data_IF_286005571259
#
_entry.id   IF_286005571259
#
_cell.length_a   1.000
_cell.length_b   1.000
_cell.length_c   1.000
_cell.angle_alpha   90.00
_cell.angle_beta   90.00
_cell.angle_gamma   90.00
#
_symmetry.space_group_name_H-M   'P 1'
#
loop_
_entity.id
_entity.type
_entity.pdbx_description
1 polymer ?
#
# COMPACT_ATOMS: atom_id res chain seq x y z
N UNK A 1 5.35 21.37 -9.55
CA UNK A 1 4.81 22.64 -8.85
C UNK A 1 3.20 22.19 -7.97
N UNK A 2 2.07 21.29 -8.46
CA UNK A 2 0.97 21.08 -8.10
C UNK A 2 1.27 20.06 -6.90
N UNK A 3 1.73 19.14 -7.49
CA UNK A 3 2.14 18.20 -5.81
C UNK A 3 2.89 18.85 -4.72
N UNK A 4 3.90 19.43 -4.93
CA UNK A 4 4.81 20.15 -4.04
C UNK A 4 3.90 21.29 -3.39
N UNK A 5 3.34 22.21 -3.75
CA UNK A 5 2.03 22.95 -3.08
C UNK A 5 1.36 22.19 -2.20
N UNK A 6 0.72 20.97 -2.87
CA UNK A 6 -0.25 20.14 -2.04
C UNK A 6 0.49 19.36 -0.71
N UNK A 7 1.23 18.83 -1.18
CA UNK A 7 2.11 18.05 0.29
C UNK A 7 3.13 18.63 1.41
N UNK A 8 3.20 20.46 0.93
CA UNK A 8 3.52 21.39 1.28
C UNK A 8 2.32 21.53 2.48
N UNK A 9 0.98 21.62 1.88
CA UNK A 9 -0.17 22.22 2.57
C UNK A 9 -0.41 21.36 3.48
N UNK A 10 -0.48 20.11 2.98
CA UNK A 10 -0.85 18.27 4.07
C UNK A 10 0.71 18.69 5.05
N UNK A 11 1.56 18.35 5.24
CA UNK A 11 2.47 18.87 6.01
C UNK A 11 2.50 19.90 7.07
N UNK A 12 2.26 21.09 6.93
CA UNK A 12 1.68 21.82 7.40
C UNK A 12 0.92 21.27 8.74
N UNK A 13 -0.43 21.04 7.31
CA UNK A 13 -1.53 20.54 8.59
C UNK A 13 -1.50 19.84 9.43
N UNK A 14 -0.98 18.69 8.71
CA UNK A 14 -1.32 17.22 9.78
C UNK A 14 0.37 16.54 10.20
N UNK A 15 1.13 16.95 9.78
CA UNK A 15 2.83 16.73 10.28
C UNK A 15 2.77 16.78 11.87
N UNK A 16 2.16 17.06 12.38
CA UNK A 16 2.16 16.80 14.13
C UNK A 16 1.25 15.62 14.41
N UNK A 17 0.88 14.52 13.61
CA UNK A 17 -0.08 13.37 13.92
C UNK A 17 0.70 12.63 13.62
N UNK A 18 1.34 11.64 14.30
CA UNK A 18 2.17 10.79 13.81
C UNK A 18 1.30 9.22 13.18
N UNK A 19 0.39 9.17 13.13
CA UNK A 19 -0.37 8.16 12.17
C UNK A 19 -0.83 8.45 10.62
N UNK A 20 0.15 9.78 10.53
CA UNK A 20 0.12 10.28 8.81
C UNK A 20 0.91 9.50 8.09
N UNK A 21 0.83 9.18 6.94
CA UNK A 21 2.03 8.92 6.21
C UNK A 21 1.23 9.54 4.72
N UNK A 22 2.46 9.49 4.15
CA UNK A 22 2.66 10.61 2.82
C UNK A 22 2.84 9.49 1.60
N UNK A 23 1.91 9.14 0.40
CA UNK A 23 2.44 8.94 -0.77
C UNK A 23 2.24 9.83 -1.26
N UNK A 24 3.87 9.59 -2.37
CA UNK A 24 4.01 10.99 -2.63
C UNK A 24 3.67 10.85 -4.52
N UNK A 25 3.60 9.66 -4.72
CA UNK A 25 2.88 9.38 -6.17
C UNK A 25 3.06 7.90 -6.49
N UNK A 26 1.37 7.90 -6.75
CA UNK A 26 0.92 6.39 -7.08
C UNK A 26 2.00 5.59 -8.41
N UNK A 27 2.15 4.75 -8.41
CA UNK A 27 2.63 4.10 -10.01
C UNK A 27 2.66 5.02 -10.96
N UNK A 28 4.33 4.79 -10.89
CA UNK A 28 5.16 5.27 -11.56
C UNK A 28 5.03 4.27 -13.32
N UNK A 29 4.31 5.15 -14.24
CA UNK A 29 4.45 3.73 -15.41
C UNK A 29 5.70 3.76 -16.27
N UNK A 30 5.59 4.43 -17.22
CA UNK A 30 7.30 4.58 -17.99
C UNK A 30 8.20 5.55 -17.45
N UNK A 31 8.09 5.93 -16.53
CA UNK A 31 9.09 7.07 -15.75
C UNK A 31 10.23 6.07 -15.85
N UNK A 32 11.89 6.63 -15.18
CA UNK A 32 13.13 6.07 -15.34
C UNK A 32 13.23 6.34 -13.16
N UNK A 33 13.55 5.42 -12.70
CA UNK A 33 14.16 5.66 -11.59
C UNK A 33 14.77 6.87 -11.14
N UNK A 34 15.56 7.23 -11.87
CA UNK A 34 16.43 8.31 -11.77
C UNK A 34 15.40 9.83 -11.90
N UNK A 35 14.21 9.73 -12.65
CA UNK A 35 13.07 10.86 -12.93
C UNK A 35 12.65 10.69 -11.65
N UNK A 36 11.72 9.43 -10.83
CA UNK A 36 11.27 9.29 -9.63
C UNK A 36 11.80 9.75 -8.45
N UNK A 37 13.17 9.32 -8.18
CA UNK A 37 14.22 9.84 -7.34
C UNK A 37 14.18 11.75 -7.50
N UNK A 38 14.58 11.99 -8.57
CA UNK A 38 14.13 13.53 -8.66
C UNK A 38 12.91 14.44 -8.06
N UNK A 39 11.76 13.69 -8.53
CA UNK A 39 10.40 14.02 -7.68
C UNK A 39 10.52 13.90 -6.55
N UNK A 40 10.63 12.45 -6.13
CA UNK A 40 10.97 12.41 -4.57
C UNK A 40 11.64 13.09 -4.05
N UNK A 41 12.76 13.24 -4.17
CA UNK A 41 13.81 14.12 -3.55
C UNK A 41 13.23 15.80 -3.36
N UNK A 42 12.51 16.14 -4.54
CA UNK A 42 12.18 17.86 -4.26
C UNK A 42 10.78 17.84 -3.27
N UNK A 43 9.59 16.74 -3.67
CA UNK A 43 8.34 16.56 -2.65
C UNK A 43 8.92 16.36 -1.28
N UNK A 44 10.27 15.41 -0.86
CA UNK A 44 10.37 15.14 0.73
C UNK A 44 10.86 15.92 1.23
N UNK A 45 12.19 17.08 0.26
CA UNK A 45 12.34 17.98 0.89
C UNK A 45 11.61 19.47 1.06
N UNK A 46 10.42 19.02 0.62
CA UNK A 46 9.29 19.93 0.73
C UNK A 46 8.46 19.51 2.34
N UNK A 47 7.93 19.02 2.18
CA UNK A 47 7.13 17.88 3.63
C UNK A 47 8.40 18.36 4.76
N UNK A 48 9.35 17.49 4.78
CA UNK A 48 10.38 17.66 5.82
C UNK A 48 10.48 19.24 6.32
N UNK A 49 10.24 20.27 5.49
CA UNK A 49 10.20 21.29 6.16
C UNK A 49 9.28 21.54 7.58
N UNK A 50 8.44 20.82 7.42
CA UNK A 50 7.22 21.03 8.52
C UNK A 50 7.10 19.75 8.97
N UNK A 51 7.25 18.83 8.66
CA UNK A 51 7.35 17.20 8.73
C UNK A 51 8.37 16.35 8.60
N UNK A 52 9.49 16.26 10.10
CA UNK A 52 10.57 15.38 10.00
C UNK A 52 10.46 13.97 10.03
N UNK A 53 9.18 13.89 11.04
CA UNK A 53 9.30 12.39 11.34
C UNK A 53 8.19 11.20 10.37
N UNK A 54 7.51 11.76 10.13
CA UNK A 54 6.66 10.74 9.64
C UNK A 54 7.00 9.86 8.32
N UNK A 55 6.14 8.78 8.42
CA UNK A 55 6.74 7.80 6.78
C UNK A 55 6.49 8.80 5.57
N UNK A 56 7.25 8.33 4.41
CA UNK A 56 6.89 8.94 3.27
C UNK A 56 6.98 7.76 2.38
N UNK A 57 5.68 7.46 1.63
CA UNK A 57 6.35 6.51 1.11
C UNK A 57 6.50 6.87 -0.72
N UNK A 58 7.85 6.18 -1.25
CA UNK A 58 7.93 6.79 -2.68
C UNK A 58 7.58 5.57 -3.42
N UNK A 59 7.02 6.12 -4.61
CA UNK A 59 6.57 4.82 -5.86
C UNK A 59 7.92 4.44 -6.43
N UNK A 60 8.00 3.17 -7.24
CA UNK A 60 8.57 2.98 -8.23
C UNK A 60 8.70 2.64 -9.39
N UNK A 61 9.35 2.39 -10.44
CA UNK A 61 8.90 2.60 -11.68
C UNK A 61 7.86 1.28 -11.81
N UNK A 62 6.93 1.01 -13.18
CA UNK A 62 6.40 0.02 -13.53
C UNK A 62 5.02 -0.70 -12.87
N UNK A 63 4.83 0.46 -11.98
CA UNK A 63 3.40 0.51 -11.58
C UNK A 63 3.75 0.01 -10.08
N UNK A 64 4.89 0.52 -9.31
CA UNK A 64 5.24 0.12 -8.11
C UNK A 64 5.87 -1.46 -8.19
N UNK A 65 6.48 -2.41 -8.84
CA UNK A 65 6.93 -3.49 -9.13
C UNK A 65 8.44 -3.65 -9.02
N UNK A 66 9.23 -2.49 -9.60
CA UNK A 66 10.32 -2.60 -9.78
C UNK A 66 11.49 -2.29 -8.69
N UNK A 67 11.05 -2.85 -7.27
CA UNK A 67 11.91 -2.30 -6.10
C UNK A 67 13.46 -2.81 -6.68
N UNK A 68 13.81 -3.58 -7.53
CA UNK A 68 14.99 -3.82 -7.76
C UNK A 68 15.55 -2.87 -8.25
N UNK A 69 15.57 -1.78 -8.91
CA UNK A 69 16.20 -0.47 -9.27
C UNK A 69 16.42 0.48 -8.16
N UNK A 70 15.00 0.35 -7.05
CA UNK A 70 15.27 1.04 -5.70
C UNK A 70 16.28 0.43 -4.78
N UNK A 71 16.59 -0.89 -4.71
CA UNK A 71 17.65 -1.53 -4.14
C UNK A 71 19.05 -1.16 -4.96
N UNK A 72 19.19 -0.89 -6.35
CA UNK A 72 20.40 -0.48 -6.97
C UNK A 72 20.93 0.57 -6.32
N UNK A 73 20.34 1.91 -6.31
CA UNK A 73 20.36 2.98 -6.01
C UNK A 73 18.89 3.98 -5.28
N UNK A 74 18.84 3.31 -3.80
CA UNK A 74 18.47 3.67 -3.10
C UNK A 74 17.92 5.58 -2.79
N UNK A 75 17.59 5.73 -2.38
CA UNK A 75 17.39 7.38 -2.21
C UNK A 75 18.74 7.62 -0.43
N UNK A 76 19.18 8.39 -0.66
CA UNK A 76 20.11 8.96 0.23
C UNK A 76 19.75 10.49 1.28
N UNK A 77 20.05 10.41 2.74
CA UNK A 77 19.87 12.00 3.09
C UNK A 77 18.64 12.02 3.46
N UNK A 78 18.10 10.84 3.72
CA UNK A 78 16.48 11.15 4.16
C UNK A 78 16.06 10.03 5.22
N UNK A 79 15.74 10.36 6.64
CA UNK A 79 14.75 9.41 7.39
C UNK A 79 13.59 9.51 6.85
N UNK A 80 13.15 7.43 7.57
CA UNK A 80 11.85 7.02 7.59
C UNK A 80 10.83 7.45 6.48
N UNK A 81 12.07 6.88 5.43
CA UNK A 81 11.24 6.62 3.80
C UNK A 81 11.17 5.16 3.98
N UNK A 82 9.74 4.83 2.83
CA UNK A 82 9.81 3.17 2.53
C UNK A 82 9.06 3.12 0.89
N UNK A 83 8.87 2.07 0.33
CA UNK A 83 9.06 2.21 -1.32
C UNK A 83 8.24 1.21 -1.19
N UNK A 84 6.90 1.71 -1.97
CA UNK A 84 6.21 1.35 -2.48
C UNK A 84 6.21 0.08 -3.51
N UNK A 85 5.35 -1.06 -2.70
CA UNK A 85 4.84 -2.47 -3.90
C UNK A 85 3.58 -2.86 -4.05
N UNK A 86 3.27 -2.67 -5.57
CA UNK A 86 1.46 -2.65 -5.44
C UNK A 86 1.40 -4.14 -6.51
N UNK A 87 0.64 -4.89 -6.10
CA UNK A 87 0.51 -6.41 -6.30
C UNK A 87 -1.18 -6.55 -6.66
N UNK A 88 -1.49 -7.17 -8.02
CA UNK A 88 -2.64 -8.22 -7.81
C UNK A 88 -2.48 -9.77 -8.04
N UNK A 89 -2.96 -10.29 -6.91
CA UNK A 89 -2.53 -11.58 -6.87
C UNK A 89 -3.05 -12.72 -8.15
N UNK A 90 -4.27 -12.48 -8.52
CA UNK A 90 -4.61 -13.44 -10.15
C UNK A 90 -3.45 -12.70 -11.35
N UNK A 91 -2.58 -11.62 -11.21
CA UNK A 91 -1.74 -11.24 -12.23
C UNK A 91 -0.23 -11.72 -12.07
N UNK A 92 -0.23 -11.01 -10.50
CA UNK A 92 1.49 -11.27 -10.32
C UNK A 92 1.69 -12.08 -9.44
N UNK A 93 2.77 -12.97 -9.52
CA UNK A 93 2.88 -14.14 -9.05
C UNK A 93 4.10 -14.24 -8.25
N UNK A 94 4.71 -15.46 -8.37
CA UNK A 94 6.40 -15.98 -7.47
C UNK A 94 7.17 -15.28 -7.81
N UNK A 95 7.64 -14.74 -8.81
CA UNK A 95 8.47 -13.88 -9.63
C UNK A 95 8.51 -12.32 -9.18
N UNK A 96 7.37 -11.62 -8.89
CA UNK A 96 7.20 -10.19 -8.19
C UNK A 96 7.61 -10.28 -6.91
N UNK A 97 6.78 -11.75 -6.30
CA UNK A 97 7.57 -11.80 -4.91
C UNK A 97 8.86 -12.06 -4.92
N UNK A 98 9.56 -13.26 -5.27
CA UNK A 98 10.94 -13.42 -5.61
C UNK A 98 11.92 -11.81 -6.21
N UNK A 99 11.10 -10.90 -6.52
CA UNK A 99 12.12 -9.74 -6.68
C UNK A 99 11.69 -8.91 -5.72
N UNK A 100 10.66 -8.78 -5.23
CA UNK A 100 10.55 -8.27 -3.90
C UNK A 100 11.00 -8.76 -2.31
N UNK A 101 11.48 -9.55 -2.54
CA UNK A 101 12.26 -10.35 -1.58
C UNK A 101 13.43 -10.02 -1.55
N UNK A 102 14.38 -9.81 -3.22
CA UNK A 102 15.63 -9.68 -3.20
C UNK A 102 15.72 -8.33 -2.90
N UNK A 103 14.90 -7.40 -2.48
CA UNK A 103 14.87 -6.01 -2.67
C UNK A 103 15.34 -5.97 -1.25
N UNK A 104 14.28 -6.50 -0.35
CA UNK A 104 13.90 -6.46 1.19
C UNK A 104 15.57 -7.21 1.50
N UNK A 105 15.83 -8.60 0.87
CA UNK A 105 17.22 -9.03 1.70
C UNK A 105 18.30 -7.69 1.50
N UNK A 106 18.29 -7.25 0.45
CA UNK A 106 19.09 -5.91 0.66
C UNK A 106 18.77 -4.51 1.50
N UNK A 107 18.02 -4.67 2.70
CA UNK A 107 17.34 -3.62 3.07
C UNK A 107 16.85 -2.45 3.09
N UNK A 108 15.68 -2.71 1.89
CA UNK A 108 15.25 -1.96 1.37
C UNK A 108 13.75 -1.86 1.88
N UNK A 109 13.65 -1.05 2.76
CA UNK A 109 11.96 -1.19 3.84
C UNK A 109 10.97 -1.18 2.40
N UNK A 110 9.83 -2.00 2.73
CA UNK A 110 9.28 -2.27 1.92
C UNK A 110 7.41 -1.94 2.61
N UNK A 111 6.48 -1.21 1.85
CA UNK A 111 5.37 -1.18 1.99
C UNK A 111 4.36 -1.52 1.10
N UNK A 112 3.58 -2.13 1.26
CA UNK A 112 2.24 -2.55 0.06
C UNK A 112 1.42 -1.59 0.54
N UNK A 113 1.09 -0.45 -0.58
CA UNK A 113 -0.13 0.44 -0.42
C UNK A 113 -0.79 0.20 -1.02
N UNK A 114 -0.80 -0.98 -1.94
CA UNK A 114 -2.03 -0.95 -2.82
C UNK A 114 -2.29 -2.73 -2.99
N UNK A 115 -2.64 -3.50 -2.79
CA UNK A 115 -3.13 -4.99 -3.32
C UNK A 115 -4.12 -5.83 -3.27
N UNK A 116 -4.75 -6.35 -4.31
CA UNK A 116 -6.08 -6.96 -4.63
C UNK A 116 -5.74 -8.21 -4.70
N UNK A 117 -6.93 -9.24 -4.97
CA UNK A 117 -6.93 -10.95 -4.83
C UNK A 117 -7.19 -10.85 -6.75
N UNK A 118 -7.54 -10.03 -6.98
CA UNK A 118 -8.16 -10.45 -8.67
C UNK A 118 -6.80 -9.93 -9.42
N UNK A 119 -7.35 -9.97 -10.84
CA UNK A 119 -6.48 -9.27 -11.93
C UNK A 119 -6.28 -8.14 -11.78
N UNK A 120 -4.81 -6.94 -12.17
CA UNK A 120 -4.27 -5.77 -12.21
C UNK A 120 -5.32 -4.99 -13.08
N UNK A 121 -6.45 -5.21 -13.95
CA UNK A 121 -7.57 -4.51 -14.14
C UNK A 121 -8.47 -3.93 -13.20
N UNK A 122 -8.54 -4.80 -12.13
CA UNK A 122 -9.33 -4.27 -10.92
C UNK A 122 -10.90 -5.53 -10.96
N UNK A 123 -10.83 -6.12 -12.01
CA UNK A 123 -12.30 -7.18 -12.34
C UNK A 123 -10.92 -8.71 -12.47
N UNK A 124 -12.29 -9.36 -12.58
CA UNK A 124 -12.28 -11.52 -12.71
C UNK A 124 -11.86 -11.56 -11.55
N UNK A 125 -11.70 -13.01 -11.85
CA UNK A 125 -11.82 -13.73 -10.62
C UNK A 125 -11.12 -13.55 -9.26
N UNK A 126 -10.93 -13.89 -8.14
CA UNK A 126 -10.07 -13.39 -6.99
C UNK A 126 -9.36 -15.08 -7.32
N UNK A 127 -8.15 -14.99 -7.31
CA UNK A 127 -7.13 -15.90 -7.17
C UNK A 127 -6.88 -16.09 -5.48
N UNK A 128 -7.77 -16.88 -4.50
CA UNK A 128 -7.60 -16.63 -3.63
C UNK A 128 -6.26 -17.81 -2.48
N UNK A 129 -5.88 -18.26 -3.31
CA UNK A 129 -4.69 -19.37 -3.15
C UNK A 129 -3.38 -18.19 -3.12
N UNK A 130 -3.39 -17.81 -4.56
CA UNK A 130 -2.41 -17.07 -4.57
C UNK A 130 -2.11 -15.66 -3.57
N UNK A 131 -3.18 -15.22 -3.44
CA UNK A 131 -3.76 -13.88 -2.35
C UNK A 131 -3.31 -14.36 -1.06
N UNK A 132 -3.61 -15.37 -0.81
CA UNK A 132 -2.80 -15.72 0.38
C UNK A 132 -0.96 -16.39 0.58
N UNK A 133 -0.88 -16.76 -0.32
CA UNK A 133 0.60 -16.71 -0.36
C UNK A 133 1.26 -15.13 -0.37
N UNK A 134 0.81 -14.00 -0.62
CA UNK A 134 1.29 -13.09 -0.76
C UNK A 134 0.88 -12.68 0.50
N UNK A 135 -0.60 -12.86 1.51
CA UNK A 135 -0.51 -11.93 2.85
C UNK A 135 0.53 -12.92 3.38
N UNK A 136 0.56 -14.15 3.46
CA UNK A 136 1.87 -15.10 4.38
C UNK A 136 3.62 -14.28 4.12
N UNK A 137 3.49 -13.82 2.41
CA UNK A 137 4.58 -13.30 2.55
C UNK A 137 4.69 -12.01 2.85
N UNK A 138 3.97 -11.38 3.17
CA UNK A 138 4.15 -9.87 3.75
C UNK A 138 4.21 -9.97 5.66
N UNK A 139 3.47 -11.02 6.04
CA UNK A 139 3.35 -11.18 7.42
C UNK A 139 4.99 -11.63 7.80
N UNK A 140 5.69 -13.01 7.26
CA UNK A 140 6.96 -13.30 7.41
C UNK A 140 7.91 -12.85 7.13
N UNK A 141 8.08 -11.09 6.31
CA UNK A 141 8.60 -10.34 6.36
C UNK A 141 8.78 -8.85 6.58
N UNK A 142 7.44 -9.03 8.06
CA UNK A 142 7.01 -7.91 8.63
C UNK A 142 6.13 -6.89 7.80
N UNK A 143 6.13 -6.55 6.77
CA UNK A 143 5.66 -5.61 5.52
C UNK A 143 3.88 -5.03 5.94
N UNK A 144 3.93 -4.12 5.96
CA UNK A 144 2.40 -3.32 6.19
C UNK A 144 2.06 -3.35 5.05
N UNK A 145 0.58 -3.59 4.63
CA UNK A 145 -0.25 -3.41 3.89
C UNK A 145 -1.49 -2.65 4.02
N UNK A 146 -2.29 -2.31 2.35
CA UNK A 146 -3.24 -1.80 2.75
C UNK A 146 -4.36 -2.38 1.22
N UNK A 147 -5.25 -2.74 1.02
CA UNK A 147 -6.28 -3.72 0.13
C UNK A 147 -6.80 -2.24 -0.58
N UNK A 148 -7.10 -2.50 -1.80
CA UNK A 148 -7.91 -1.79 -2.70
C UNK A 148 -8.84 -2.40 -2.88
N UNK A 149 -10.23 -1.83 -2.87
CA UNK A 149 -10.46 -0.85 -1.88
C UNK A 149 -11.52 -0.87 -1.44
N UNK A 150 -12.17 0.02 -0.42
CA UNK A 150 -13.20 -0.13 0.90
C UNK A 150 -13.87 1.15 -0.16
N UNK A 151 -14.53 0.15 -1.53
CA UNK A 151 -15.41 1.32 -1.99
C UNK A 151 -16.84 0.47 -2.90
N UNK A 152 -17.90 1.05 -3.38
CA UNK A 152 -18.84 0.30 -4.30
C UNK A 152 -18.95 0.32 -5.26
N UNK A 153 -18.19 0.55 -6.06
CA UNK A 153 -18.07 0.50 -7.35
C UNK A 153 -18.41 -1.46 -8.25
N UNK A 154 -19.05 -0.85 -9.21
CA UNK A 154 -19.64 -2.23 -9.74
C UNK A 154 -18.14 -3.08 -10.47
N UNK A 155 -17.31 -3.51 -9.71
CA UNK A 155 -16.14 -3.45 -10.29
C UNK A 155 -15.34 -5.38 -8.97
N UNK A 156 -14.65 -5.63 -9.31
CA UNK A 156 -14.31 -7.13 -8.51
C UNK A 156 -13.48 -6.36 -7.34
N UNK A 157 -12.54 -5.48 -7.29
CA UNK A 157 -11.82 -5.06 -6.54
C UNK A 157 -12.41 -4.20 -5.55
N UNK A 158 -13.71 -3.72 -5.48
CA UNK A 158 -14.05 -3.00 -4.68
C UNK A 158 -14.81 -4.15 -3.33
N UNK A 159 -15.01 -4.12 -2.06
CA UNK A 159 -15.65 -4.37 -1.25
C UNK A 159 -16.91 -4.39 -0.93
N UNK A 160 -17.72 -3.74 -1.55
CA UNK A 160 -19.31 -3.08 -1.32
C UNK A 160 -19.55 -3.05 -1.98
N UNK A 161 -20.96 -3.47 -2.34
CA UNK A 161 -21.85 -3.64 -3.01
C UNK A 161 -22.72 -2.37 -3.83
N UNK A 162 -22.84 -1.65 -4.88
CA UNK A 162 -23.04 -0.17 -5.28
C UNK A 162 -24.12 0.13 -4.02
N UNK A 163 -25.06 -0.82 -3.41
CA UNK A 163 -25.94 0.36 -2.79
C UNK A 163 -25.50 0.38 -0.99
N UNK A 164 -24.19 0.23 -0.69
CA UNK A 164 -23.73 0.44 0.57
C UNK A 164 -23.22 1.69 0.78
N UNK A 165 -24.24 1.94 2.38
CA UNK A 165 -24.11 3.28 3.08
C UNK A 165 -22.85 3.96 2.97
N UNK A 166 -22.19 5.13 2.44
CA UNK A 166 -21.48 6.01 2.99
C UNK A 166 -20.88 5.69 4.05
N UNK A 167 -21.60 5.89 5.71
CA UNK A 167 -21.67 5.87 6.78
C UNK A 167 -20.84 4.67 7.60
N UNK A 168 -21.23 3.68 6.73
CA UNK A 168 -20.73 2.42 7.34
C UNK A 168 -21.46 1.47 8.12
N UNK A 169 -21.58 1.04 8.84
CA UNK A 169 -22.16 -0.34 9.82
C UNK A 169 -22.92 -1.29 9.08
N UNK A 170 -21.79 -1.65 7.52
CA UNK A 170 -22.91 -2.49 6.64
C UNK A 170 -22.95 -3.89 7.08
N UNK A 171 -24.25 -4.56 6.95
CA UNK A 171 -24.43 -5.82 6.45
C UNK A 171 -23.43 -6.79 5.94
N UNK A 172 -23.66 -8.02 6.08
CA UNK A 172 -22.63 -9.08 5.91
C UNK A 172 -23.72 -9.16 4.34
N UNK A 173 -24.84 -8.77 3.64
CA UNK A 173 -25.34 -8.95 2.40
C UNK A 173 -24.65 -8.14 1.33
N UNK A 174 -23.95 -6.92 2.17
CA UNK A 174 -23.25 -5.49 1.64
C UNK A 174 -21.66 -5.75 1.05
N UNK A 175 -21.31 -6.99 1.79
CA UNK A 175 -19.88 -7.03 1.17
C UNK A 175 -19.37 -8.23 0.56
N UNK A 176 -18.72 -7.60 -0.67
CA UNK A 176 -18.36 -8.37 -1.76
C UNK A 176 -17.45 -9.19 -1.44
N UNK A 177 -17.05 -10.58 -2.24
CA UNK A 177 -16.01 -11.84 -1.44
C UNK A 177 -14.87 -11.14 -1.60
N UNK A 178 -14.29 -9.69 -2.26
CA UNK A 178 -12.96 -9.16 -2.05
C UNK A 178 -13.23 -8.59 -0.45
N UNK A 179 -14.10 -7.99 0.29
CA UNK A 179 -14.05 -7.36 1.28
C UNK A 179 -14.31 -8.29 2.00
N UNK A 180 -15.04 -9.64 2.03
CA UNK A 180 -14.80 -10.57 2.92
C UNK A 180 -13.37 -11.37 3.58
N UNK A 181 -12.94 -11.45 2.02
CA UNK A 181 -11.45 -12.77 2.05
C UNK A 181 -10.42 -11.36 2.63
N UNK A 182 -10.88 -9.97 2.37
CA UNK A 182 -9.16 -9.31 3.13
C UNK A 182 -9.46 -9.10 4.47
N UNK A 183 -10.71 -8.92 5.19
CA UNK A 183 -11.81 -9.01 6.45
C UNK A 183 -10.81 -10.14 7.24
N UNK A 184 -10.98 -11.36 6.80
CA UNK A 184 -10.54 -12.73 7.10
C UNK A 184 -8.86 -12.35 7.47
N UNK A 185 -8.40 -11.94 6.23
CA UNK A 185 -7.11 -11.96 6.45
C UNK A 185 -6.32 -10.80 7.81
N UNK A 186 -7.04 -9.54 7.57
CA UNK A 186 -7.08 -8.82 8.65
C UNK A 186 -7.00 -9.44 10.49
N UNK A 187 -8.12 -10.02 10.68
CA UNK A 187 -8.44 -10.89 11.75
C UNK A 187 -7.50 -11.65 11.79
N UNK A 188 -7.00 -12.72 10.94
CA UNK A 188 -6.18 -13.99 11.22
C UNK A 188 -5.11 -13.46 11.98
N UNK A 189 -4.29 -12.34 11.28
CA UNK A 189 -3.00 -12.03 11.84
C UNK A 189 -3.13 -10.51 12.83
N UNK A 190 -4.46 -10.01 13.12
CA UNK A 190 -4.46 -9.57 14.35
C UNK A 190 -5.52 -10.46 15.33
N UNK A 191 -5.69 -11.17 15.55
CA UNK A 191 -6.19 -11.76 16.47
C UNK A 191 -5.98 -11.37 18.15
N UNK A 192 -5.21 -11.02 18.26
CA UNK A 192 -4.45 -10.51 19.88
C UNK A 192 -5.06 -9.34 20.03
N UNK A 193 -5.27 -8.18 19.02
CA UNK A 193 -5.51 -7.06 19.05
C UNK A 193 -7.42 -6.88 19.38
N UNK A 194 -7.46 -7.99 18.60
CA UNK A 194 -9.40 -8.13 18.65
C UNK A 194 -9.71 -8.74 19.57
N UNK A 195 -9.19 -10.05 20.44
CA UNK A 195 -9.20 -10.72 21.86
C UNK A 195 -9.01 -9.38 22.88
N UNK A 196 -8.58 -8.62 22.99
CA UNK A 196 -8.42 -7.67 23.73
C UNK A 196 -9.58 -6.61 24.26
N UNK A 197 -10.22 -6.62 23.09
CA UNK A 197 -11.68 -5.48 22.97
C UNK A 197 -12.80 -6.34 23.45
N UNK A 198 -12.50 -8.07 23.13
CA UNK A 198 -14.15 -8.75 23.88
C UNK A 198 -14.03 -9.13 25.35
N UNK A 199 -12.71 -9.11 25.83
CA UNK A 199 -12.78 -9.33 27.12
C UNK A 199 -12.77 -7.98 27.86
N UNK A 200 -13.32 -6.91 27.82
CA UNK A 200 -13.65 -5.29 28.26
C UNK A 200 -14.60 -4.70 28.07
N UNK A 201 -15.60 -5.89 27.44
CA UNK A 201 -17.10 -5.63 27.18
C UNK A 201 -17.76 -6.92 28.11
#
# INVERSE_FOLDING_TARGET
EEAKAFFSMMAQKYGKYPHVIYEIYNEPMEDTWESVKEYATDIITEIRKYDPDNIILVGSPHWDQDLHLVAADPLQGFNNIMYTLHFYAATHKQELRDRATAAWEQGIPIFVSECAGMECTGDGPLDIEEWTRWVEWMEAHKISWVNWSISDKNETCSMLLPRADKNGGWDESLIKPAGRQSRKFIRQYNEAVYRTKKEKK
#
